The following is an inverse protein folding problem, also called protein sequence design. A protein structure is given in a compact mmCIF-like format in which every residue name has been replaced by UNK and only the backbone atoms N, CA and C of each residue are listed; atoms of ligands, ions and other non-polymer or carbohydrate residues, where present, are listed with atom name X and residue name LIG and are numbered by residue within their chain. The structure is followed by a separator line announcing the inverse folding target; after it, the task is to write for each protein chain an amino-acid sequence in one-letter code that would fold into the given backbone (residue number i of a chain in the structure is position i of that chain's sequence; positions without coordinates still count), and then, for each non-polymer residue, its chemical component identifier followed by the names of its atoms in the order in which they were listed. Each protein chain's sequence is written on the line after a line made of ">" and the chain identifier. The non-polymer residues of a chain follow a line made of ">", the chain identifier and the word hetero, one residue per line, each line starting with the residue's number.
data_IF_534622702824
#
_entry.id   IF_534622702824
#
_cell.length_a   1.000
_cell.length_b   1.000
_cell.length_c   1.000
_cell.angle_alpha   90.00
_cell.angle_beta   90.00
_cell.angle_gamma   90.00
#
_symmetry.space_group_name_H-M   'P 1'
#
loop_
_entity.id
_entity.type
_entity.pdbx_description
1 polymer ?
#
# COMPACT_ATOMS: atom_id res chain seq x y z
N UNK A 1 0.14 5.23 10.50
CA UNK A 1 1.21 5.43 9.41
C UNK A 1 0.20 5.86 7.91
N UNK A 2 -1.01 5.57 7.88
CA UNK A 2 -1.75 5.92 6.38
C UNK A 2 -1.86 7.68 6.63
N UNK A 3 -2.51 8.09 7.49
CA UNK A 3 -2.64 9.65 7.43
C UNK A 3 -1.62 10.47 6.49
N UNK A 4 -0.40 9.93 6.83
CA UNK A 4 0.59 11.14 6.33
C UNK A 4 0.79 10.63 5.44
N UNK A 5 0.68 9.59 4.59
CA UNK A 5 0.45 9.23 2.86
C UNK A 5 -0.31 9.96 2.63
N UNK A 6 -1.59 10.27 3.07
CA UNK A 6 -2.69 11.09 2.45
C UNK A 6 -2.60 12.35 2.74
N UNK A 7 -1.97 12.97 3.33
CA UNK A 7 -1.70 14.63 3.69
C UNK A 7 -1.20 15.38 2.48
N UNK A 8 -2.23 15.66 2.02
CA UNK A 8 -2.61 16.96 0.83
C UNK A 8 -2.52 15.87 -0.14
N UNK A 9 -3.14 14.46 -0.07
CA UNK A 9 -3.29 13.92 -1.30
C UNK A 9 -4.62 14.06 -1.58
N UNK A 10 -5.41 14.63 -2.82
CA UNK A 10 -6.20 14.01 -3.17
C UNK A 10 -6.59 12.96 -4.46
N UNK A 11 -7.33 11.81 -3.65
CA UNK A 11 -7.01 10.62 -4.15
C UNK A 11 -8.21 10.17 -5.90
N UNK A 12 -9.24 11.62 -5.54
CA UNK A 12 -10.38 11.59 -6.58
C UNK A 12 -11.03 10.60 -6.02
N UNK A 13 -12.39 10.51 -6.90
CA UNK A 13 -13.74 9.45 -7.01
C UNK A 13 -13.53 8.12 -6.93
N UNK A 14 -12.39 7.43 -7.50
CA UNK A 14 -12.43 6.31 -8.11
C UNK A 14 -10.79 5.90 -7.75
N UNK A 15 -10.95 4.86 -6.51
CA UNK A 15 -10.08 4.34 -5.86
C UNK A 15 -9.80 3.17 -5.58
N UNK A 16 -8.75 2.73 -6.08
CA UNK A 16 -8.52 1.21 -6.19
C UNK A 16 -6.90 1.10 -4.56
N UNK A 17 -7.68 0.10 -4.00
CA UNK A 17 -6.90 -0.17 -2.66
C UNK A 17 -6.01 -1.51 -3.21
N UNK A 18 -4.52 -1.93 -2.77
CA UNK A 18 -3.84 -2.99 -3.27
C UNK A 18 -3.81 -3.94 -1.97
N UNK A 19 -3.83 -5.18 -1.68
CA UNK A 19 -3.87 -5.88 -0.86
C UNK A 19 -4.06 -5.40 0.41
N UNK A 20 -5.83 -5.58 0.43
CA UNK A 20 -6.49 -4.61 1.82
C UNK A 20 -6.57 -5.49 2.70
N UNK A 21 -5.90 -6.55 3.31
CA UNK A 21 -5.98 -7.74 4.36
C UNK A 21 -7.09 -7.80 4.96
N UNK A 22 -6.90 -7.97 6.33
CA UNK A 22 -8.44 -7.50 7.26
C UNK A 22 -9.14 -5.76 6.52
N UNK A 23 -8.50 -5.15 6.44
CA UNK A 23 -9.05 -3.85 5.82
C UNK A 23 -9.38 -2.79 6.37
N UNK A 24 -8.35 -2.88 7.68
CA UNK A 24 -7.62 -1.68 8.67
C UNK A 24 -7.48 -0.19 7.80
N UNK A 25 -6.74 -0.46 6.36
CA UNK A 25 -6.63 0.69 5.83
C UNK A 25 -8.01 1.00 4.69
N UNK A 26 -8.56 -0.11 4.36
CA UNK A 26 -10.35 -0.12 3.54
C UNK A 26 -10.79 1.07 4.28
N UNK A 27 -11.40 1.18 6.05
CA UNK A 27 -11.81 1.86 6.95
C UNK A 27 -11.46 2.99 7.04
N UNK A 28 -10.39 3.67 6.75
CA UNK A 28 -9.82 4.57 6.52
C UNK A 28 -9.81 5.21 5.08
N UNK A 29 -9.65 4.68 4.20
CA UNK A 29 -9.82 5.26 3.05
C UNK A 29 -10.84 5.32 2.72
N UNK A 30 -12.38 4.34 2.56
CA UNK A 30 -13.66 4.39 2.28
C UNK A 30 -14.31 5.84 2.88
N UNK A 31 -13.55 6.70 3.90
CA UNK A 31 -14.49 7.56 4.22
C UNK A 31 -14.04 9.34 3.70
N UNK A 32 -13.06 8.43 2.68
CA UNK A 32 -12.33 9.86 1.99
C UNK A 32 -12.46 9.79 0.33
N UNK A 33 -13.24 8.76 -0.53
CA UNK A 33 -13.60 8.49 -1.39
C UNK A 33 -14.98 8.11 -1.54
N UNK A 34 -15.16 8.90 -2.99
CA UNK A 34 -16.72 8.15 -3.13
C UNK A 34 -16.90 6.70 -3.62
N UNK A 35 -15.89 6.14 -4.03
CA UNK A 35 -15.60 4.66 -4.32
C UNK A 35 -14.66 4.22 -4.16
N UNK A 36 -14.59 3.28 -3.14
CA UNK A 36 -13.25 2.30 -3.08
C UNK A 36 -13.53 0.96 -3.90
N UNK A 37 -12.46 0.54 -4.70
CA UNK A 37 -12.60 -0.92 -4.45
C UNK A 37 -11.26 -1.40 -4.26
N UNK A 38 -11.35 -2.51 -3.26
CA UNK A 38 -10.52 -2.79 -1.97
C UNK A 38 -10.33 -4.40 -3.12
N UNK A 39 -8.65 -4.80 -3.08
CA UNK A 39 -8.38 -6.49 -3.92
C UNK A 39 -7.51 -6.21 -2.86
N UNK A 40 -7.64 -7.70 -2.70
CA UNK A 40 -6.94 -9.10 -2.21
C UNK A 40 -7.15 -10.38 -2.63
N UNK A 41 -6.06 -11.30 -2.24
CA UNK A 41 -5.73 -12.43 -2.92
C UNK A 41 -5.90 -13.65 -2.53
N UNK A 42 -5.91 -13.10 -0.44
CA UNK A 42 -6.85 -14.29 0.13
C UNK A 42 -8.07 -14.39 0.32
N UNK A 43 -8.46 -15.63 -0.14
CA UNK A 43 -10.14 -15.72 -0.55
C UNK A 43 -10.66 -15.83 0.98
N UNK A 44 -10.21 -15.54 1.85
CA UNK A 44 -10.70 -16.13 3.35
C UNK A 44 -10.91 -14.59 3.67
N UNK A 45 -9.91 -13.87 3.53
CA UNK A 45 -9.74 -12.21 3.82
C UNK A 45 -10.59 -11.32 2.57
N UNK A 46 -11.07 -11.54 1.62
CA UNK A 46 -11.54 -10.71 0.80
C UNK A 46 -13.01 -11.03 1.46
N UNK A 47 -13.53 -12.77 1.06
CA UNK A 47 -14.77 -12.56 1.41
C UNK A 47 -15.48 -12.08 2.97
N UNK A 48 -14.47 -12.27 4.09
CA UNK A 48 -14.60 -11.54 5.35
C UNK A 48 -14.50 -9.91 4.99
N UNK A 49 -14.20 -9.38 4.58
CA UNK A 49 -13.84 -8.27 4.41
C UNK A 49 -15.50 -7.54 3.59
N UNK A 50 -15.75 -8.58 2.06
CA UNK A 50 -16.71 -8.20 1.73
C UNK A 50 -17.79 -8.13 2.76
N UNK A 51 -17.74 -9.29 2.91
CA UNK A 51 -19.30 -9.59 4.15
C UNK A 51 -19.09 -8.63 4.93
N UNK A 52 -18.38 -7.51 5.71
CA UNK A 52 -18.01 -6.41 6.62
C UNK A 52 -18.35 -4.71 5.67
N UNK A 53 -18.11 -4.65 4.63
CA UNK A 53 -18.49 -4.10 3.41
C UNK A 53 -19.72 -3.51 2.45
N UNK A 54 -20.40 -4.55 3.42
CA UNK A 54 -21.96 -4.54 2.27
C UNK A 54 -22.40 -3.50 2.89
N UNK A 55 -23.47 -2.54 1.86
CA UNK A 55 -23.98 -1.81 1.93
C UNK A 55 -23.25 -0.24 2.15
N UNK A 56 -21.46 -0.42 1.87
CA UNK A 56 -20.85 0.89 1.75
C UNK A 56 -20.52 1.50 0.09
N UNK A 57 -19.85 2.35 0.12
CA UNK A 57 -18.72 2.56 -0.90
C UNK A 57 -17.78 2.27 -1.58
N UNK A 58 -17.69 0.49 -0.84
CA UNK A 58 -16.63 -0.14 -0.67
C UNK A 58 -16.84 -1.41 -1.86
N UNK A 59 -16.19 -1.73 -2.97
CA UNK A 59 -16.19 -2.91 -3.50
C UNK A 59 -15.28 -3.64 -2.95
N UNK A 60 -14.90 -4.94 -2.85
CA UNK A 60 -14.40 -6.10 -2.41
C UNK A 60 -13.91 -6.85 -3.68
N UNK A 61 -12.66 -6.99 -4.49
CA UNK A 61 -12.24 -7.86 -5.78
C UNK A 61 -11.58 -8.98 -5.03
N UNK A 62 -11.83 -9.93 -4.76
CA UNK A 62 -10.62 -11.40 -4.45
C UNK A 62 -9.70 -11.62 -6.11
N UNK A 63 -8.15 -10.97 -6.00
CA UNK A 63 -7.69 -11.37 -7.39
C UNK A 63 -6.29 -10.81 -7.10
N UNK A 64 -5.45 -11.49 -7.73
CA UNK A 64 -4.12 -11.02 -7.99
C UNK A 64 -3.38 -9.48 -8.62
N UNK A 65 -3.10 -8.69 -7.56
CA UNK A 65 -2.61 -7.37 -7.79
C UNK A 65 -1.80 -7.45 -9.01
N UNK A 66 -0.95 -8.53 -9.81
CA UNK A 66 -0.29 -8.49 -10.95
C UNK A 66 -0.61 -8.90 -12.16
N UNK A 67 -2.20 -9.52 -11.90
CA UNK A 67 -3.03 -9.46 -13.11
C UNK A 67 -4.58 -9.34 -12.84
N UNK A 68 -5.02 -8.06 -13.03
CA UNK A 68 -6.01 -7.81 -12.22
C UNK A 68 -7.07 -7.25 -13.13
N UNK A 69 -8.32 -7.82 -13.16
CA UNK A 69 -9.56 -7.82 -13.94
C UNK A 69 -10.10 -6.48 -14.90
N UNK A 70 -9.67 -5.36 -14.27
CA UNK A 70 -10.28 -4.15 -14.63
C UNK A 70 -9.02 -3.34 -15.63
N UNK A 71 -9.99 -2.50 -16.59
CA UNK A 71 -9.93 -1.75 -17.70
C UNK A 71 -8.61 -0.52 -17.14
N UNK A 72 -8.06 -0.59 -18.41
CA UNK A 72 -6.86 0.60 -18.56
C UNK A 72 -7.78 1.66 -17.97
N UNK A 73 -6.84 2.80 -17.00
CA UNK A 73 -7.66 4.06 -16.55
C UNK A 73 -8.59 4.04 -15.53
N UNK A 74 -9.04 2.84 -15.14
CA UNK A 74 -10.44 3.00 -14.74
C UNK A 74 -10.47 3.91 -13.11
N UNK A 75 -9.38 4.29 -12.58
CA UNK A 75 -9.08 4.79 -11.41
C UNK A 75 -8.18 5.66 -11.34
N UNK A 76 -8.25 6.68 -10.55
CA UNK A 76 -8.24 7.97 -10.18
C UNK A 76 -6.71 7.90 -9.21
N UNK A 77 -6.63 7.11 -8.27
CA UNK A 77 -5.88 6.53 -7.81
C UNK A 77 -5.44 5.09 -7.70
N UNK A 78 -4.39 4.54 -7.55
CA UNK A 78 -3.57 3.02 -6.75
C UNK A 78 -2.89 3.71 -5.21
N UNK A 79 -3.81 2.78 -4.51
CA UNK A 79 -3.17 2.96 -3.42
C UNK A 79 -2.61 1.57 -2.73
N UNK A 80 -1.06 1.34 -1.75
CA UNK A 80 -1.04 0.54 -1.61
C UNK A 80 -0.08 0.81 -0.39
N UNK A 81 -0.29 -0.27 0.64
CA UNK A 81 -0.09 -0.29 2.44
C UNK A 81 1.09 -1.49 2.91
N UNK A 82 1.95 -1.55 2.74
CA UNK A 82 2.40 -2.03 3.48
C UNK A 82 2.35 -3.96 3.07
N UNK A 83 2.47 -3.89 1.71
CA UNK A 83 1.89 -5.09 0.58
C UNK A 83 2.67 -5.19 -0.71
N UNK A 84 3.44 -4.39 -0.90
CA UNK A 84 4.59 -4.74 -2.12
C UNK A 84 5.81 -6.13 -2.00
N UNK A 85 6.01 -5.63 -0.31
CA UNK A 85 7.18 -6.68 -0.11
C UNK A 85 6.59 -7.99 0.20
N UNK A 86 5.56 -8.44 0.94
CA UNK A 86 4.78 -9.12 0.41
C UNK A 86 4.74 -10.21 -1.12
N UNK A 87 4.76 -9.65 -2.11
CA UNK A 87 4.83 -9.89 -3.56
C UNK A 87 6.49 -10.70 -3.75
N UNK A 88 6.68 -11.77 -3.66
CA UNK A 88 8.09 -12.33 -4.20
C UNK A 88 7.52 -12.85 -5.35
N UNK A 89 8.54 -13.07 -6.16
CA UNK A 89 9.97 -12.26 -6.41
C UNK A 89 9.92 -10.96 -6.71
N UNK A 90 10.86 -10.16 -6.99
CA UNK A 90 10.80 -8.84 -7.19
C UNK A 90 10.53 -8.07 -8.72
N UNK A 91 10.32 -9.15 -9.75
CA UNK A 91 9.67 -9.92 -10.97
C UNK A 91 8.11 -9.12 -10.97
N UNK A 92 7.54 -9.77 -10.14
CA UNK A 92 5.95 -9.65 -9.61
C UNK A 92 5.50 -8.72 -9.16
N UNK A 93 7.07 -7.83 -7.80
CA UNK A 93 6.66 -6.21 -7.80
C UNK A 93 6.21 -5.80 -8.88
N UNK A 94 7.48 -5.87 -9.83
CA UNK A 94 7.44 -4.87 -11.12
C UNK A 94 6.08 -4.92 -11.71
N UNK A 95 5.77 -6.21 -12.02
CA UNK A 95 4.55 -6.68 -12.59
C UNK A 95 3.19 -5.76 -12.21
N UNK A 96 3.56 -5.76 -10.81
CA UNK A 96 2.02 -5.16 -10.40
C UNK A 96 2.55 -3.77 -9.98
N UNK A 97 3.22 -3.13 -10.11
CA UNK A 97 3.76 -1.50 -10.76
C UNK A 97 3.11 -1.78 -11.95
N UNK A 98 3.41 -1.96 -12.76
CA UNK A 98 2.91 -1.77 -14.04
C UNK A 98 1.31 -1.95 -14.57
N UNK A 99 0.72 -2.92 -13.67
CA UNK A 99 -0.44 -3.01 -13.71
C UNK A 99 -1.61 -2.28 -12.87
N UNK A 100 -0.94 -1.68 -11.36
CA UNK A 100 -1.02 -0.30 -11.21
C UNK A 100 -0.90 1.05 -11.98
N UNK A 101 -0.10 0.87 -12.73
CA UNK A 101 -0.33 2.23 -13.64
C UNK A 101 -1.12 1.77 -15.09
N UNK A 102 -1.05 0.73 -15.34
CA UNK A 102 -2.21 0.82 -16.65
C UNK A 102 -3.42 1.01 -16.31
N UNK A 103 -4.19 0.60 -14.70
CA UNK A 103 -4.91 0.67 -14.26
C UNK A 103 -5.61 2.21 -13.76
N UNK A 104 -4.45 3.19 -13.66
CA UNK A 104 -4.63 4.57 -13.56
C UNK A 104 -4.99 5.61 -14.87
N UNK A 105 -5.78 6.82 -14.50
CA UNK A 105 -5.97 7.11 -15.50
C UNK A 105 -4.90 8.30 -15.77
N UNK A 106 -4.92 8.65 -17.31
CA UNK A 106 -4.01 9.94 -17.10
C UNK A 106 -4.07 10.99 -16.06
N UNK A 107 -3.08 11.31 -15.45
CA UNK A 107 -2.77 12.38 -13.95
C UNK A 107 -3.38 11.64 -12.84
N UNK A 108 -3.62 10.58 -13.40
CA UNK A 108 -3.90 9.69 -11.81
C UNK A 108 -3.00 9.04 -11.06
N UNK A 109 -2.96 9.15 -9.47
CA UNK A 109 -1.99 9.03 -8.65
C UNK A 109 -1.57 7.58 -8.14
N UNK A 110 -0.85 7.15 -8.32
CA UNK A 110 0.02 6.07 -7.14
C UNK A 110 0.61 6.33 -5.61
N UNK A 111 0.13 6.14 -4.94
CA UNK A 111 0.79 6.41 -3.38
C UNK A 111 0.32 5.54 -2.24
N UNK A 112 1.35 5.44 -1.30
CA UNK A 112 1.73 4.06 -0.43
C UNK A 112 2.62 3.90 0.69
N UNK A 113 3.03 3.72 1.37
CA UNK A 113 4.25 2.86 2.36
C UNK A 113 4.17 1.71 2.45
N UNK A 114 5.76 1.08 2.45
CA UNK A 114 6.48 -0.03 2.88
C UNK A 114 7.03 -0.26 3.61
N UNK A 115 7.55 -1.00 4.06
CA UNK A 115 8.46 -1.75 4.67
C UNK A 115 10.25 -1.56 4.00
N UNK A 116 11.32 -0.77 4.76
CA UNK A 116 12.19 -1.07 4.37
C UNK A 116 13.08 -1.46 5.14
N UNK A 117 14.26 -2.24 4.19
CA UNK A 117 15.04 -3.27 4.54
C UNK A 117 15.29 -2.76 6.04
N UNK A 118 15.50 -3.55 6.75
CA UNK A 118 15.88 -3.48 8.60
C UNK A 118 15.87 -4.96 9.29
N UNK A 119 17.06 -4.73 9.94
CA UNK A 119 17.13 -5.84 11.29
C UNK A 119 15.74 -6.47 12.17
N UNK A 120 14.69 -5.31 12.28
CA UNK A 120 13.85 -5.06 13.17
C UNK A 120 12.46 -5.99 11.71
N UNK A 121 12.52 -5.38 11.06
CA UNK A 121 11.42 -6.46 9.58
C UNK A 121 11.98 -7.73 9.28
N UNK A 122 13.24 -8.21 9.35
CA UNK A 122 13.52 -9.44 9.41
C UNK A 122 12.96 -10.29 10.40
N UNK A 123 13.16 -9.75 11.41
CA UNK A 123 12.51 -10.80 13.15
C UNK A 123 10.94 -10.55 13.02
N UNK A 124 10.62 -9.30 12.56
CA UNK A 124 8.91 -9.24 12.73
C UNK A 124 8.22 -10.45 11.71
N UNK A 125 9.01 -11.40 10.57
CA UNK A 125 8.94 -11.94 9.22
C UNK A 125 9.30 -13.60 9.25
N UNK A 126 9.42 -13.88 10.73
CA UNK A 126 10.31 -15.28 10.32
C UNK A 126 9.49 -16.03 9.88
N UNK A 127 9.48 -16.75 9.49
CA UNK A 127 8.73 -18.23 8.56
C UNK A 127 7.59 -17.42 7.16
N UNK A 128 8.02 -16.18 7.11
CA UNK A 128 7.60 -15.80 5.67
C UNK A 128 7.97 -15.11 4.51
N UNK A 129 7.35 -15.44 3.44
CA UNK A 129 8.11 -15.15 1.75
C UNK A 129 8.19 -13.88 1.62
N UNK A 130 9.02 -13.09 2.08
CA UNK A 130 9.30 -11.51 2.23
C UNK A 130 10.49 -10.79 1.26
N UNK A 131 9.81 -10.34 0.18
CA UNK A 131 10.81 -9.24 -0.40
C UNK A 131 11.08 -8.10 0.17
N UNK A 132 11.96 -7.51 0.90
CA UNK A 132 12.02 -6.30 1.16
C UNK A 132 12.23 -5.31 -0.18
N UNK A 133 11.28 -4.05 0.13
CA UNK A 133 11.54 -2.86 -0.97
C UNK A 133 12.93 -1.80 -1.03
N UNK A 134 13.68 -1.80 -1.59
CA UNK A 134 14.76 -1.47 -1.75
C UNK A 134 14.46 0.10 -2.31
N UNK A 135 14.94 1.27 -1.42
CA UNK A 135 15.00 2.48 -1.88
C UNK A 135 15.36 3.06 -3.11
N UNK A 136 16.85 2.67 -2.85
CA UNK A 136 17.69 2.68 -4.00
C UNK A 136 17.12 2.61 -5.35
N UNK A 137 16.09 1.28 -6.15
CA UNK A 137 15.91 0.91 -7.03
C UNK A 137 14.55 1.52 -7.38
N UNK A 138 13.82 1.82 -6.12
CA UNK A 138 12.23 2.60 -6.73
C UNK A 138 12.11 3.65 -7.42
N UNK A 139 12.54 4.77 -7.86
CA UNK A 139 12.72 5.48 -8.56
C UNK A 139 12.84 4.98 -10.39
N UNK A 140 13.75 3.69 -10.40
CA UNK A 140 14.09 3.30 -11.40
C UNK A 140 13.13 2.14 -12.21
N UNK A 141 12.60 1.54 -11.16
CA UNK A 141 11.53 0.48 -11.25
C UNK A 141 10.11 1.43 -11.42
N UNK A 142 9.70 2.27 -10.87
CA UNK A 142 8.56 3.30 -11.34
C UNK A 142 8.64 3.83 -12.85
N UNK A 143 9.92 4.37 -12.70
CA UNK A 143 9.95 4.98 -14.52
C UNK A 143 9.85 3.96 -15.22
N UNK A 144 10.47 2.47 -15.03
CA UNK A 144 10.08 1.41 -16.04
C UNK A 144 8.92 0.55 -16.44
N UNK A 145 8.04 0.91 -15.20
CA UNK A 145 6.49 0.88 -15.00
C UNK A 145 5.61 1.72 -15.75
N UNK A 146 5.95 2.79 -16.34
CA UNK A 146 5.68 4.08 -16.78
C UNK A 146 5.00 5.34 -16.28
N UNK A 147 5.29 5.32 -14.83
CA UNK A 147 5.32 6.58 -13.69
C UNK A 147 6.40 7.90 -14.14
N UNK A 148 6.00 9.31 -14.20
CA UNK A 148 7.02 10.24 -15.09
C UNK A 148 7.91 10.39 -13.51
N UNK A 149 7.15 10.92 -12.29
CA UNK A 149 8.17 11.29 -11.04
C UNK A 149 7.61 10.37 -9.91
N UNK A 150 8.58 10.63 -9.27
CA UNK A 150 8.40 9.01 -7.86
C UNK A 150 8.74 10.57 -6.56
N UNK A 151 7.94 10.74 -6.07
CA UNK A 151 8.28 11.36 -4.49
C UNK A 151 8.25 10.49 -3.34
N UNK A 152 9.56 10.34 -3.25
CA UNK A 152 9.60 9.45 -1.63
C UNK A 152 10.51 9.97 -0.66
N UNK A 153 9.63 9.53 0.52
CA UNK A 153 9.88 10.34 2.15
C UNK A 153 10.24 9.07 2.56
N UNK A 154 11.49 9.07 3.33
CA UNK A 154 11.78 8.32 4.88
C UNK A 154 11.50 8.77 5.51
N UNK A 155 10.45 7.89 6.81
CA UNK A 155 10.53 8.22 7.91
C UNK A 155 11.28 7.95 8.79
N UNK A 156 11.76 8.52 9.47
CA UNK A 156 12.78 7.33 10.59
C UNK A 156 11.72 6.91 11.86
N UNK A 157 11.71 6.00 12.62
CA UNK A 157 11.46 5.31 13.38
C UNK A 157 11.72 5.67 14.07
N UNK A 158 12.06 6.81 14.93
CA UNK A 158 12.50 7.89 16.16
C UNK A 158 11.60 6.92 17.62
N UNK A 159 12.58 5.75 17.37
CA UNK A 159 12.58 4.82 19.08
C UNK A 159 12.82 6.12 20.25
N UNK A 160 11.67 6.66 20.78
CA UNK A 160 12.12 7.76 22.02
C UNK A 160 12.35 6.41 23.14
N UNK A 161 13.97 6.10 23.14
CA UNK A 161 14.07 5.80 24.73
C UNK A 161 14.21 7.20 25.61
N UNK A 162 13.11 7.26 26.07
CA UNK A 162 13.18 7.65 27.61
C UNK A 162 14.55 7.21 28.65
N UNK A 163 15.08 7.88 28.66
CA UNK A 163 15.88 7.52 29.66
C UNK A 163 15.31 8.04 31.06
N UNK A 164 15.33 7.11 32.25
CA UNK A 164 14.71 7.75 33.33
C UNK A 164 15.52 8.83 33.84
N UNK A 165 14.86 9.70 33.96
CA UNK A 165 15.57 10.83 34.41
C UNK A 165 16.18 10.56 36.13
N UNK A 166 17.12 10.20 36.52
CA UNK A 166 18.30 10.37 37.81
C UNK A 166 17.36 11.35 38.47
N UNK A 167 16.42 11.05 39.73
CA UNK A 167 16.44 11.41 40.98
C UNK A 167 17.83 12.27 41.65
N UNK A 168 18.64 12.77 41.61
CA UNK A 168 19.63 12.97 42.51
C UNK A 168 18.98 14.35 43.40
N UNK A 169 19.08 13.44 44.73
CA UNK A 169 18.68 14.55 46.31
C UNK A 169 19.96 14.98 46.59
N UNK A 170 19.56 15.85 47.25
CA UNK A 170 19.69 16.82 48.39
C UNK A 170 19.98 17.86 48.55
#
# INVERSE_FOLDING_TARGET
>A
MIPWVLEGLDPGADVLELGSGPGLTTDVLRERTARLTAVELDPRLAASLQERMKNTNVEVVETDATAMPFPDGSFSAVLSFTMLHHVPPVTLQNQLLAEAWRVLRPGGVFAGSDTAPGVLSQLAHIGDTMVPVDPATLSHRFKTAGFDELKARRRATTGQLRSPSGQGGA
#
